data_IF_234732718633
#
_entry.id   IF_234732718633
#
_cell.length_a   1.000
_cell.length_b   1.000
_cell.length_c   1.000
_cell.angle_alpha   90.00
_cell.angle_beta   90.00
_cell.angle_gamma   90.00
#
_symmetry.space_group_name_H-M   'P 1'
#
loop_
_entity.id
_entity.type
_entity.pdbx_description
1 polymer ?
#
# COMPACT_ATOMS: atom_id res chain seq x y z
N UNK A 1 13.98 -5.02 -11.02
CA UNK A 1 15.45 -4.88 -10.93
C UNK A 1 15.87 -6.48 -10.58
N UNK A 2 16.99 -7.23 -11.03
CA UNK A 2 17.35 -7.57 -10.52
C UNK A 2 19.10 -7.15 -10.17
N UNK A 3 19.67 -8.17 -8.99
CA UNK A 3 21.05 -7.44 -8.80
C UNK A 3 21.86 -8.41 -8.96
N UNK A 4 23.21 -8.08 -9.02
CA UNK A 4 24.32 -8.41 -9.81
C UNK A 4 24.28 -10.11 -9.03
N UNK A 5 24.06 -10.15 -7.56
CA UNK A 5 24.13 -11.38 -6.97
C UNK A 5 22.88 -11.93 -6.81
N UNK A 6 21.72 -11.76 -6.95
CA UNK A 6 20.23 -11.56 -7.02
C UNK A 6 19.69 -11.73 -8.44
N UNK A 7 18.98 -12.97 -8.96
CA UNK A 7 18.07 -12.59 -9.84
C UNK A 7 16.64 -13.20 -9.13
N UNK A 8 15.66 -12.90 -9.82
CA UNK A 8 14.05 -13.31 -9.64
C UNK A 8 14.04 -15.19 -9.87
N UNK A 9 13.08 -15.26 -8.98
CA UNK A 9 12.83 -16.51 -8.97
C UNK A 9 11.83 -17.13 -10.09
N UNK A 10 12.62 -18.28 -10.83
CA UNK A 10 12.09 -18.87 -11.97
C UNK A 10 12.23 -18.03 -12.91
N UNK A 11 12.15 -18.73 -14.26
CA UNK A 11 12.11 -18.37 -15.60
C UNK A 11 11.73 -17.19 -16.82
N UNK A 12 10.66 -16.74 -15.95
CA UNK A 12 9.67 -15.89 -16.80
C UNK A 12 9.35 -14.84 -15.68
N UNK A 13 10.11 -13.95 -15.54
CA UNK A 13 9.51 -12.89 -14.40
C UNK A 13 8.86 -11.41 -14.84
N UNK A 14 8.87 -11.79 -16.37
CA UNK A 14 8.00 -10.60 -16.76
C UNK A 14 6.49 -11.61 -16.63
N UNK A 15 6.47 -12.51 -17.22
CA UNK A 15 5.19 -13.10 -17.85
C UNK A 15 4.05 -13.31 -15.94
N UNK A 16 5.31 -13.44 -15.19
CA UNK A 16 5.24 -14.01 -13.62
C UNK A 16 4.25 -12.27 -13.41
N UNK A 17 4.93 -11.54 -12.93
CA UNK A 17 4.61 -9.84 -12.70
C UNK A 17 3.37 -9.02 -13.68
N UNK A 18 3.32 -9.23 -14.97
CA UNK A 18 2.61 -8.85 -15.84
C UNK A 18 1.15 -9.52 -15.25
N UNK A 19 1.03 -10.79 -14.95
CA UNK A 19 0.00 -11.54 -14.43
C UNK A 19 -0.50 -10.93 -13.32
N UNK A 20 0.33 -10.83 -12.24
CA UNK A 20 0.20 -10.68 -10.74
C UNK A 20 -0.63 -9.00 -11.08
N UNK A 21 -0.03 -7.94 -11.74
CA UNK A 21 -0.18 -6.86 -11.95
C UNK A 21 -1.68 -6.23 -12.75
N UNK A 22 -1.85 -7.71 -14.09
CA UNK A 22 -2.40 -6.68 -14.70
C UNK A 22 -3.81 -8.12 -15.16
N UNK A 23 -3.81 -9.41 -15.12
CA UNK A 23 -4.41 -10.17 -16.04
C UNK A 23 -5.02 -11.05 -15.03
N UNK A 24 -4.59 -11.08 -13.84
CA UNK A 24 -5.77 -12.04 -12.43
C UNK A 24 -5.42 -13.27 -13.21
N UNK A 25 -4.65 -13.92 -13.84
CA UNK A 25 -4.56 -15.19 -13.68
C UNK A 25 -3.75 -15.86 -12.41
N UNK A 26 -4.35 -16.42 -11.60
CA UNK A 26 -4.03 -17.16 -10.49
C UNK A 26 -2.44 -17.66 -11.12
N UNK A 27 -1.80 -17.33 -9.96
CA UNK A 27 -0.65 -17.78 -10.36
C UNK A 27 -0.40 -18.95 -8.90
N UNK A 28 -0.98 -18.39 -8.38
CA UNK A 28 -1.11 -19.50 -6.83
C UNK A 28 -2.15 -19.18 -6.42
N UNK A 29 -2.70 -20.18 -6.06
CA UNK A 29 -4.20 -20.72 -5.63
C UNK A 29 -5.09 -19.94 -4.53
N UNK A 30 -4.21 -19.10 -3.86
CA UNK A 30 -4.42 -18.25 -2.79
C UNK A 30 -4.73 -16.95 -3.70
N UNK A 31 -4.42 -16.09 -4.71
CA UNK A 31 -4.60 -14.70 -4.80
C UNK A 31 -5.74 -14.81 -4.99
N UNK A 32 -6.76 -13.54 -5.14
CA UNK A 32 -7.95 -13.35 -5.10
C UNK A 32 -8.77 -12.31 -6.85
N UNK A 33 -7.20 -11.74 -6.94
CA UNK A 33 -7.34 -11.19 -8.13
C UNK A 33 -5.60 -10.08 -8.89
N UNK A 34 -5.73 -9.70 -9.39
CA UNK A 34 -4.57 -8.81 -10.03
C UNK A 34 -4.44 -7.79 -9.28
N UNK A 35 -3.43 -6.63 -9.29
CA UNK A 35 -3.29 -5.03 -8.91
C UNK A 35 -4.32 -4.34 -9.21
N UNK A 36 -4.64 -4.49 -10.95
CA UNK A 36 -5.01 -3.70 -11.77
C UNK A 36 -6.65 -3.85 -11.26
N UNK A 37 -7.46 -5.06 -10.87
CA UNK A 37 -8.40 -5.99 -10.33
C UNK A 37 -8.91 -5.36 -9.22
N UNK A 38 -8.05 -4.80 -8.26
CA UNK A 38 -7.93 -4.64 -6.86
C UNK A 38 -8.16 -3.00 -6.70
N UNK A 39 -7.89 -2.16 -7.77
CA UNK A 39 -8.08 -0.84 -7.69
C UNK A 39 -9.41 -0.71 -8.30
N UNK A 40 -9.57 -1.52 -9.33
CA UNK A 40 -11.27 -1.44 -9.97
C UNK A 40 -12.23 -1.81 -8.79
N UNK A 41 -12.16 -2.64 -8.08
CA UNK A 41 -12.89 -3.21 -7.37
C UNK A 41 -12.72 -2.07 -5.83
N UNK A 42 -11.75 -1.77 -5.31
CA UNK A 42 -12.23 -0.27 -4.78
C UNK A 42 -12.48 1.12 -5.04
N UNK A 43 -12.57 1.13 -6.37
CA UNK A 43 -12.73 2.75 -6.75
C UNK A 43 -13.73 2.08 -7.28
N UNK A 44 -14.84 1.40 -7.96
CA UNK A 44 -15.93 0.94 -8.37
C UNK A 44 -15.64 0.99 -9.80
N UNK A 45 -14.59 0.78 -10.16
CA UNK A 45 -14.25 0.86 -11.34
C UNK A 45 -14.31 2.59 -12.08
N UNK A 46 -13.76 3.38 -10.88
CA UNK A 46 -13.46 4.74 -11.33
C UNK A 46 -11.55 4.79 -11.50
N UNK A 47 -11.33 4.33 -10.46
CA UNK A 47 -9.96 4.12 -10.45
C UNK A 47 -9.60 2.30 -11.43
N UNK A 48 -9.25 3.07 -12.84
CA UNK A 48 -8.94 1.95 -14.14
C UNK A 48 -7.71 2.30 -14.34
N UNK A 49 -6.37 0.96 -14.11
CA UNK A 49 -5.22 1.52 -14.37
C UNK A 49 -4.15 0.48 -14.49
N UNK A 50 -3.83 0.30 -15.64
CA UNK A 50 -3.08 -0.67 -16.17
C UNK A 50 -1.33 -0.63 -16.20
N UNK A 51 -0.47 -1.43 -15.92
CA UNK A 51 0.45 -1.58 -15.38
C UNK A 51 1.57 -1.73 -16.64
N UNK A 52 2.72 -0.84 -17.42
CA UNK A 52 3.23 -1.08 -18.31
C UNK A 52 4.77 -1.55 -17.66
N UNK A 53 5.18 -2.99 -18.02
CA UNK A 53 6.64 -3.71 -16.96
C UNK A 53 7.55 -3.66 -18.28
N UNK A 54 8.37 -2.88 -17.84
CA UNK A 54 9.89 -3.07 -17.99
C UNK A 54 11.10 -3.72 -17.83
N UNK A 55 11.63 -5.02 -17.94
CA UNK A 55 12.54 -5.54 -17.58
C UNK A 55 12.64 -7.08 -17.93
N UNK A 56 13.14 -8.12 -16.86
CA UNK A 56 13.89 -7.65 -15.85
C UNK A 56 15.18 -7.16 -16.35
N UNK A 57 15.52 -5.99 -15.66
CA UNK A 57 17.68 -5.64 -15.59
C UNK A 57 18.08 -5.94 -14.46
N UNK A 58 19.32 -6.03 -15.10
CA UNK A 58 20.22 -6.30 -13.61
C UNK A 58 21.23 -5.11 -13.45
N UNK A 59 21.03 -4.36 -12.34
CA UNK A 59 21.43 -3.67 -11.16
C UNK A 59 23.44 -3.90 -11.70
N UNK A 60 23.87 -3.06 -11.61
CA UNK A 60 25.38 -2.84 -11.62
C UNK A 60 26.23 -3.67 -10.23
N UNK A 61 25.75 -3.42 -8.98
CA UNK A 61 25.93 -4.14 -7.37
C UNK A 61 24.83 -5.32 -7.25
N UNK A 62 25.42 -5.54 -6.28
CA UNK A 62 24.91 -6.61 -5.44
C UNK A 62 23.98 -5.79 -4.58
N UNK A 63 22.98 -6.73 -4.22
CA UNK A 63 21.57 -6.32 -3.41
C UNK A 63 22.19 -5.38 -1.80
N UNK A 64 22.94 -6.21 -1.25
CA UNK A 64 23.69 -4.91 -0.33
C UNK A 64 24.01 -3.08 -0.17
N UNK A 65 24.76 -3.26 -1.66
CA UNK A 65 24.98 -2.19 -2.09
C UNK A 65 23.66 -0.62 -2.02
N UNK A 66 22.40 -1.42 -2.63
CA UNK A 66 21.95 -0.47 -2.54
C UNK A 66 20.75 -0.65 -0.91
N UNK A 67 20.71 -1.83 -0.38
CA UNK A 67 19.62 -2.07 0.68
C UNK A 67 20.62 -1.85 1.69
N UNK A 68 21.70 -1.78 2.10
CA UNK A 68 22.71 -1.77 3.14
C UNK A 68 21.65 -0.17 4.01
N UNK A 69 21.80 -0.64 5.37
CA UNK A 69 21.28 0.34 6.16
C UNK A 69 22.52 1.32 6.80
N UNK A 70 22.06 2.52 6.85
CA UNK A 70 22.66 3.82 7.34
C UNK A 70 22.76 3.80 8.77
N UNK A 71 23.52 4.73 9.36
CA UNK A 71 23.80 4.87 11.21
C UNK A 71 22.42 5.11 11.62
N UNK A 72 21.58 5.58 10.95
CA UNK A 72 19.72 5.83 11.46
C UNK A 72 18.78 4.32 11.35
N UNK A 73 19.33 3.32 10.89
CA UNK A 73 18.63 2.38 10.20
C UNK A 73 18.19 2.13 9.20
N UNK A 74 17.64 3.25 8.53
CA UNK A 74 17.31 2.89 7.08
C UNK A 74 18.38 3.03 6.12
N UNK A 75 18.02 2.13 4.83
CA UNK A 75 18.71 2.32 3.71
C UNK A 75 19.55 3.29 2.87
N UNK A 76 20.92 3.11 2.77
CA UNK A 76 21.70 3.89 2.25
C UNK A 76 21.74 4.89 1.24
N UNK A 77 21.25 4.29 0.01
CA UNK A 77 20.81 4.45 -1.27
C UNK A 77 20.62 3.79 -2.38
N UNK A 78 18.90 3.46 -1.59
CA UNK A 78 17.89 2.75 -2.66
C UNK A 78 17.72 3.75 -3.94
N UNK A 79 17.81 4.87 -3.92
CA UNK A 79 17.47 5.71 -5.04
C UNK A 79 18.18 5.25 -6.05
N UNK A 80 19.55 4.80 -5.82
CA UNK A 80 20.22 4.32 -7.15
C UNK A 80 19.74 3.32 -7.77
N UNK A 81 19.23 2.17 -7.38
CA UNK A 81 18.46 0.95 -8.05
C UNK A 81 17.46 1.93 -9.01
N UNK A 82 16.82 3.16 -8.81
CA UNK A 82 15.48 3.88 -9.53
C UNK A 82 16.56 4.57 -10.86
N UNK A 83 17.59 5.10 -10.64
CA UNK A 83 18.10 5.76 -11.53
C UNK A 83 18.59 4.56 -12.58
N UNK A 84 19.66 3.36 -11.99
CA UNK A 84 19.90 2.39 -13.05
C UNK A 84 18.58 1.77 -14.21
N UNK A 85 17.27 1.65 -13.12
CA UNK A 85 16.15 0.87 -13.86
C UNK A 85 15.75 2.02 -14.78
N UNK A 86 15.62 3.47 -14.69
CA UNK A 86 15.32 4.20 -15.44
C UNK A 86 16.21 4.55 -16.24
N UNK A 87 17.44 4.23 -16.32
CA UNK A 87 18.68 4.49 -17.64
C UNK A 87 18.59 3.34 -18.23
N UNK A 88 17.62 1.82 -17.92
CA UNK A 88 17.56 0.83 -18.69
C UNK A 88 16.28 0.97 -19.83
N UNK A 89 15.59 1.90 -19.28
CA UNK A 89 14.47 2.40 -20.37
C UNK A 89 14.75 3.26 -21.29
N UNK A 90 15.51 4.22 -21.17
CA UNK A 90 16.05 5.61 -21.61
C UNK A 90 15.42 5.63 -22.77
N UNK A 91 14.62 6.34 -23.33
CA UNK A 91 14.77 6.34 -24.81
C UNK A 91 13.72 5.49 -25.17
N UNK A 92 12.90 4.52 -24.51
CA UNK A 92 12.02 3.57 -25.03
C UNK A 92 10.74 3.92 -24.52
N UNK A 93 10.70 4.78 -23.38
CA UNK A 93 9.43 4.84 -22.37
C UNK A 93 9.27 6.42 -23.02
N UNK A 94 8.00 6.92 -22.75
CA UNK A 94 7.80 8.54 -23.02
C UNK A 94 7.23 8.84 -21.30
N UNK A 95 7.86 9.56 -20.44
CA UNK A 95 7.39 10.03 -19.63
C UNK A 95 5.82 10.46 -19.54
N UNK A 96 5.93 11.36 -20.02
CA UNK A 96 4.84 12.26 -19.98
C UNK A 96 3.05 11.43 -20.45
N UNK A 97 3.54 10.33 -21.06
CA UNK A 97 2.16 9.43 -20.71
C UNK A 97 2.09 8.87 -19.24
N UNK A 98 2.47 9.30 -18.62
CA UNK A 98 2.49 8.76 -17.23
C UNK A 98 2.35 10.09 -16.06
N UNK A 99 2.22 11.15 -16.59
CA UNK A 99 2.16 12.61 -16.03
C UNK A 99 0.43 12.64 -16.14
N UNK A 100 0.16 12.53 -14.80
CA UNK A 100 -1.99 12.34 -14.86
C UNK A 100 -2.17 13.70 -14.81
N UNK A 101 -1.37 14.26 -13.56
CA UNK A 101 -1.38 16.11 -12.97
C UNK A 101 -1.21 16.96 -13.88
N UNK A 102 -0.05 16.68 -14.92
CA UNK A 102 0.27 17.68 -16.00
C UNK A 102 1.19 18.31 -15.60
N UNK A 103 2.01 17.81 -14.02
CA UNK A 103 3.18 19.09 -13.77
C UNK A 103 4.68 18.85 -14.09
N UNK A 104 4.50 17.61 -15.15
CA UNK A 104 5.68 17.11 -15.69
C UNK A 104 6.67 16.31 -15.28
N UNK A 105 6.16 15.58 -14.39
CA UNK A 105 6.82 14.42 -13.04
C UNK A 105 5.60 13.34 -14.03
N UNK A 106 6.53 11.96 -13.88
CA UNK A 106 5.50 10.95 -13.50
C UNK A 106 4.91 10.57 -12.71
N UNK A 107 4.09 10.32 -12.37
CA UNK A 107 3.36 10.13 -11.28
C UNK A 107 3.55 9.03 -10.55
N UNK A 108 3.68 7.72 -11.48
CA UNK A 108 4.00 6.01 -10.66
C UNK A 108 4.96 5.56 -11.76
N UNK A 109 5.75 6.08 -10.82
CA UNK A 109 6.83 4.67 -10.93
C UNK A 109 7.54 3.29 -9.74
N UNK A 110 7.35 2.90 -10.19
CA UNK A 110 7.48 1.35 -9.00
C UNK A 110 8.25 0.14 -9.44
N UNK A 111 9.39 0.13 -8.50
CA UNK A 111 9.88 -1.20 -8.72
C UNK A 111 10.13 -2.17 -7.79
N UNK A 112 9.60 -3.47 -8.84
CA UNK A 112 10.23 -4.53 -7.88
C UNK A 112 11.62 -5.05 -8.08
N UNK A 113 12.08 -5.75 -6.77
CA UNK A 113 13.48 -6.34 -6.82
C UNK A 113 13.59 -7.22 -6.42
N UNK A 114 14.49 -8.64 -7.29
CA UNK A 114 14.79 -9.82 -6.78
C UNK A 114 15.31 -9.88 -5.37
N UNK A 115 14.56 -10.95 -4.82
CA UNK A 115 15.29 -11.73 -3.05
C UNK A 115 14.11 -11.03 -2.43
N UNK A 116 14.66 -11.06 -1.07
CA UNK A 116 13.92 -10.79 0.01
C UNK A 116 14.05 -9.17 0.55
N UNK A 117 12.71 -8.29 1.04
CA UNK A 117 12.80 -7.20 1.19
C UNK A 117 12.84 -7.00 2.89
N UNK A 118 13.39 -6.05 3.45
CA UNK A 118 13.99 -6.06 5.48
C UNK A 118 12.53 -5.90 5.69
N UNK A 119 11.78 -5.79 5.61
CA UNK A 119 9.91 -5.69 5.95
C UNK A 119 9.93 -7.36 5.98
N UNK A 120 10.07 -8.34 4.65
CA UNK A 120 9.56 -9.99 4.79
C UNK A 120 10.37 -10.98 5.09
N UNK A 121 11.30 -10.22 6.10
CA UNK A 121 12.40 -11.12 6.62
C UNK A 121 13.56 -11.27 5.89
N UNK A 122 13.95 -10.36 5.63
CA UNK A 122 15.60 -10.70 4.41
C UNK A 122 16.02 -9.56 5.79
N UNK A 123 17.77 -9.61 5.40
CA UNK A 123 19.04 -8.95 6.07
C UNK A 123 18.48 -7.69 5.83
N UNK A 124 19.08 -7.13 6.92
CA UNK A 124 19.54 -5.75 7.01
C UNK A 124 20.45 -4.91 6.15
N UNK A 125 20.72 -5.59 5.51
CA UNK A 125 21.19 -5.29 3.92
C UNK A 125 20.43 -5.04 2.59
N UNK A 126 19.01 -5.99 2.73
CA UNK A 126 18.35 -5.91 1.77
C UNK A 126 17.31 -4.56 1.90
N UNK A 127 16.49 -4.07 0.70
CA UNK A 127 16.34 -2.90 0.58
C UNK A 127 14.77 -3.14 1.04
N UNK A 128 14.25 -1.76 1.86
CA UNK A 128 13.05 -1.76 2.88
C UNK A 128 12.06 -1.24 1.39
N UNK A 129 10.94 -2.02 1.46
CA UNK A 129 9.77 -1.77 0.70
C UNK A 129 9.03 -0.24 1.13
N UNK A 130 9.24 0.64 0.65
CA UNK A 130 9.40 1.81 0.39
C UNK A 130 8.34 2.65 -0.63
N UNK A 131 7.83 3.74 -0.25
CA UNK A 131 7.69 5.35 -1.11
C UNK A 131 8.57 6.47 -0.71
N UNK A 132 9.10 6.95 -1.42
CA UNK A 132 9.97 8.15 -1.31
C UNK A 132 10.33 9.32 -2.40
N UNK A 133 10.60 9.46 -2.49
CA UNK A 133 11.53 10.83 -3.21
C UNK A 133 12.70 11.00 -4.14
N UNK A 134 13.14 10.53 -4.89
CA UNK A 134 14.59 10.87 -5.59
C UNK A 134 15.76 12.10 -4.77
N UNK A 135 14.74 13.37 -4.48
CA UNK A 135 15.34 14.54 -4.09
C UNK A 135 15.84 14.09 -2.67
N UNK A 136 15.76 13.21 -2.12
CA UNK A 136 16.10 12.96 -0.92
C UNK A 136 17.76 12.50 -0.56
N UNK A 137 17.69 11.40 -1.71
CA UNK A 137 18.51 11.04 -2.17
C UNK A 137 19.96 11.56 -3.06
N UNK A 138 21.09 10.75 -2.86
CA UNK A 138 21.99 11.89 -3.65
C UNK A 138 21.93 12.17 -5.06
N UNK A 139 21.09 10.84 -5.75
CA UNK A 139 20.93 11.63 -7.28
C UNK A 139 19.78 12.57 -7.49
N UNK A 140 19.52 12.91 -6.57
CA UNK A 140 18.20 13.68 -6.76
C UNK A 140 17.16 13.38 -8.18
N UNK A 141 15.87 14.63 -8.22
CA UNK A 141 15.11 14.81 -9.41
C UNK A 141 15.70 13.87 -10.64
N UNK A 142 15.66 13.27 -11.65
CA UNK A 142 15.84 12.87 -12.70
C UNK A 142 15.29 13.45 -13.56
N UNK A 143 15.75 14.32 -14.43
CA UNK A 143 15.48 14.68 -15.80
C UNK A 143 15.77 14.06 -17.45
N UNK A 144 14.61 14.12 -17.62
CA UNK A 144 14.12 13.31 -19.15
C UNK A 144 14.04 14.76 -20.16
N UNK A 145 14.13 13.84 -21.55
CA UNK A 145 13.44 14.72 -22.63
C UNK A 145 12.03 15.08 -22.61
N UNK A 146 11.10 13.60 -21.93
CA UNK A 146 10.06 13.75 -21.85
C UNK A 146 8.92 13.19 -20.54
N UNK A 147 9.97 14.08 -19.40
CA UNK A 147 9.38 14.15 -18.15
C UNK A 147 10.23 14.34 -16.80
N UNK A 148 10.00 14.79 -16.01
CA UNK A 148 10.72 14.00 -14.54
C UNK A 148 10.61 13.14 -14.09
N UNK A 149 11.05 12.20 -13.18
CA UNK A 149 10.91 10.98 -12.40
C UNK A 149 11.40 11.51 -10.59
N UNK A 150 10.86 11.78 -9.68
CA UNK A 150 11.16 12.00 -8.50
C UNK A 150 10.61 11.10 -7.43
N UNK A 151 9.14 10.81 -7.80
CA UNK A 151 8.40 10.10 -6.54
C UNK A 151 8.39 8.62 -7.23
N UNK A 152 8.72 7.76 -6.53
CA UNK A 152 9.03 5.91 -6.75
C UNK A 152 8.08 5.45 -5.22
N UNK A 153 8.30 3.93 -5.72
CA UNK A 153 7.74 3.17 -4.49
C UNK A 153 8.38 1.89 -4.98
N UNK A 154 8.83 1.20 -3.76
CA UNK A 154 9.92 -0.22 -4.60
C UNK A 154 8.60 -1.58 -3.43
N UNK A 155 9.04 -2.46 -4.32
CA UNK A 155 8.21 -3.88 -3.33
C UNK A 155 9.34 -4.95 -3.69
N UNK A 156 9.56 -6.02 -2.67
CA UNK A 156 10.30 -7.44 -3.14
C UNK A 156 9.80 -8.00 -3.96
N UNK A 157 10.69 -9.21 -4.03
CA UNK A 157 9.98 -10.51 -5.15
C UNK A 157 9.43 -11.48 -4.08
N UNK A 158 10.08 -11.75 -3.36
CA UNK A 158 10.06 -12.99 -2.36
C UNK A 158 9.30 -12.56 -0.57
N UNK A 159 8.40 -13.90 -0.32
CA UNK A 159 8.22 -13.47 1.10
C UNK A 159 8.82 -15.35 1.97
N UNK A 160 8.31 -15.41 2.90
CA UNK A 160 8.38 -16.68 3.72
C UNK A 160 7.14 -16.91 3.01
N UNK A 161 7.00 -18.55 3.33
CA UNK A 161 5.92 -19.36 2.56
C UNK A 161 5.11 -19.65 3.92
N UNK A 162 5.54 -19.26 5.40
CA UNK A 162 4.43 -19.04 6.12
C UNK A 162 5.40 -18.11 6.96
N UNK A 163 5.13 -17.61 8.16
CA UNK A 163 5.92 -17.14 8.96
C UNK A 163 6.74 -17.71 9.78
N UNK A 164 7.69 -17.24 9.70
CA UNK A 164 9.09 -17.91 10.41
C UNK A 164 9.70 -18.82 9.02
N UNK A 165 9.66 -19.56 8.34
CA UNK A 165 9.78 -20.02 7.60
C UNK A 165 11.00 -19.99 6.89
N UNK A 166 12.16 -20.69 6.77
CA UNK A 166 13.33 -20.46 5.70
C UNK A 166 12.80 -20.89 4.22
N UNK A 167 11.57 -21.24 3.83
CA UNK A 167 11.20 -21.47 2.59
C UNK A 167 10.26 -20.11 2.18
N UNK A 168 10.64 -20.09 1.05
CA UNK A 168 10.86 -18.66 0.63
C UNK A 168 9.97 -18.61 -0.93
N UNK A 169 8.54 -18.10 -1.32
CA UNK A 169 7.53 -18.29 -2.22
C UNK A 169 7.58 -16.53 -3.13
N UNK A 170 6.80 -16.42 -4.37
CA UNK A 170 6.76 -15.35 -4.87
C UNK A 170 5.84 -14.50 -3.68
N UNK A 171 6.35 -13.27 -3.30
CA UNK A 171 5.01 -12.23 -2.97
C UNK A 171 4.05 -12.34 -3.70
N UNK A 172 2.56 -11.95 -2.40
CA UNK A 172 1.67 -11.26 -3.23
C UNK A 172 1.62 -10.11 -3.47
N UNK A 173 0.37 -9.50 -3.89
CA UNK A 173 0.28 -7.92 -3.96
C UNK A 173 0.06 -6.83 -2.79
N UNK A 174 0.18 -7.77 -2.16
CA UNK A 174 -0.37 -6.65 -0.59
C UNK A 174 0.65 -5.53 -0.23
N UNK A 175 2.01 -6.01 -0.27
CA UNK A 175 2.80 -5.19 -0.20
C UNK A 175 2.67 -3.68 -1.32
N UNK A 176 3.04 -4.55 -2.71
CA UNK A 176 2.81 -3.53 -3.89
C UNK A 176 1.08 -2.83 -3.51
N UNK A 177 0.21 -3.08 -3.47
CA UNK A 177 -1.03 -2.39 -3.03
C UNK A 177 -0.90 -1.28 -2.06
N UNK A 178 -0.04 -1.13 -0.54
CA UNK A 178 0.37 -0.58 0.07
C UNK A 178 1.32 0.32 -0.34
N UNK A 179 2.65 0.11 -1.02
CA UNK A 179 3.48 1.36 -1.17
C UNK A 179 2.76 2.00 -2.19
N UNK A 180 2.35 1.79 -3.85
CA UNK A 180 1.31 1.95 -4.45
C UNK A 180 0.65 3.22 -4.20
N UNK A 181 -0.42 2.87 -2.87
CA UNK A 181 -1.33 3.87 -2.25
C UNK A 181 -0.56 4.60 -1.73
N UNK A 182 0.70 4.62 -1.40
CA UNK A 182 1.42 6.09 -0.83
C UNK A 182 1.48 7.19 -1.98
N UNK A 183 1.76 6.56 -3.31
CA UNK A 183 1.68 7.52 -4.31
C UNK A 183 0.39 7.97 -4.83
N UNK A 184 -0.75 7.58 -3.97
CA UNK A 184 -1.86 7.68 -4.31
C UNK A 184 -2.03 9.11 -3.45
N UNK A 185 -1.27 9.40 -2.49
CA UNK A 185 -1.07 10.32 -1.71
C UNK A 185 -2.17 9.78 0.10
N UNK A 186 -2.22 8.32 0.21
CA UNK A 186 -2.53 7.55 1.16
C UNK A 186 -1.42 7.68 2.31
N UNK A 187 -1.55 7.68 3.77
CA UNK A 187 -0.66 7.99 4.34
C UNK A 187 -1.16 6.62 5.48
N UNK A 188 0.45 6.32 6.16
CA UNK A 188 0.06 5.14 7.06
C UNK A 188 -0.86 5.43 8.31
N UNK A 189 -1.82 4.37 8.23
CA UNK A 189 -2.85 4.16 9.37
C UNK A 189 -2.01 3.68 10.69
N UNK A 190 -0.95 2.86 10.65
CA UNK A 190 0.14 2.41 11.88
C UNK A 190 1.04 3.56 12.33
N UNK A 191 1.20 3.21 13.38
CA UNK A 191 2.63 4.09 14.73
C UNK A 191 3.64 4.25 13.57
N UNK A 192 3.83 5.40 12.62
CA UNK A 192 5.06 5.17 12.45
C UNK A 192 6.09 5.52 13.14
N UNK A 193 5.81 5.94 14.54
CA UNK A 193 7.01 6.16 15.80
C UNK A 193 7.46 4.88 16.34
N UNK A 194 7.02 3.77 15.68
CA UNK A 194 7.80 2.67 16.22
C UNK A 194 7.30 2.23 17.81
N UNK A 195 5.70 2.86 18.22
CA UNK A 195 5.48 3.06 19.81
C UNK A 195 4.29 1.95 20.00
N UNK A 196 3.59 2.39 20.72
CA UNK A 196 1.94 1.54 20.80
C UNK A 196 0.74 1.69 20.28
N UNK A 197 1.14 2.96 19.66
CA UNK A 197 -0.30 3.49 18.96
C UNK A 197 -1.13 2.31 17.66
N UNK A 198 -2.54 1.76 18.22
CA UNK A 198 -3.13 0.65 17.51
C UNK A 198 -3.71 1.34 15.96
N UNK A 199 -3.63 2.91 15.78
CA UNK A 199 -3.97 2.73 14.25
C UNK A 199 -5.50 1.77 13.56
N UNK A 200 -5.23 1.14 12.34
CA UNK A 200 -6.53 0.34 12.15
C UNK A 200 -6.00 -1.24 12.04
N UNK A 201 -5.10 -1.99 12.32
CA UNK A 201 -4.48 -3.34 11.57
C UNK A 201 -4.73 -3.54 11.08
N UNK A 202 -5.42 -4.66 10.93
CA UNK A 202 -5.70 -5.86 9.62
C UNK A 202 -6.55 -5.62 8.88
N UNK A 203 -7.62 -3.81 9.34
CA UNK A 203 -8.30 -3.59 8.59
C UNK A 203 -8.31 -2.57 7.33
N UNK A 204 -7.00 -2.51 7.23
CA UNK A 204 -6.61 -1.33 6.52
C UNK A 204 -5.51 -1.82 6.11
N UNK A 205 -5.62 -1.36 4.58
CA UNK A 205 -4.20 -1.79 3.32
C UNK A 205 -2.96 -0.46 4.12
N UNK A 206 -3.26 0.52 4.57
CA UNK A 206 -2.35 1.18 4.86
C UNK A 206 -1.88 1.19 6.20
N UNK A 207 -2.02 -0.19 6.78
CA UNK A 207 -1.61 -0.77 8.45
C UNK A 207 -0.92 -2.02 8.31
N UNK A 208 -1.59 -3.33 8.59
CA UNK A 208 -1.39 -4.48 8.40
C UNK A 208 -2.14 -5.28 7.46
N UNK A 209 -3.17 -4.91 6.50
CA UNK A 209 -3.79 -5.34 5.63
C UNK A 209 -3.68 -5.76 4.18
N UNK A 210 -2.17 -5.56 3.84
CA UNK A 210 -1.44 -6.01 2.85
C UNK A 210 -1.30 -7.60 3.50
N UNK A 211 -0.89 -7.94 4.58
CA UNK A 211 -0.35 -8.93 4.65
C UNK A 211 -1.57 -10.01 5.20
N UNK A 212 -2.67 -10.11 4.90
CA UNK A 212 -3.90 -10.72 5.13
C UNK A 212 -3.33 -11.39 3.75
N UNK A 213 -3.86 -13.10 4.04
CA UNK A 213 -3.73 -14.18 3.22
C UNK A 213 -2.64 -14.47 2.72
N UNK A 214 -1.34 -14.15 3.48
CA UNK A 214 -0.01 -13.93 3.51
C UNK A 214 0.36 -13.21 2.53
N UNK A 215 -0.11 -12.03 1.89
CA UNK A 215 0.22 -11.13 1.32
C UNK A 215 -0.74 -11.05 -0.08
N UNK A 216 -1.60 -12.39 -0.36
CA UNK A 216 -1.88 -12.72 -1.49
C UNK A 216 -3.37 -11.99 -1.56
N UNK A 217 -3.78 -11.62 -0.59
CA UNK A 217 -5.28 -11.48 -1.04
C UNK A 217 -5.16 -9.57 0.35
N UNK A 218 -5.17 -8.75 -0.04
CA UNK A 218 -4.65 -7.55 1.11
C UNK A 218 -6.21 -7.12 1.03
N UNK A 219 -6.59 -6.64 2.16
CA UNK A 219 -7.97 -6.40 2.29
C UNK A 219 -8.20 -5.21 1.66
N UNK A 220 -9.76 -4.73 2.02
CA UNK A 220 -10.62 -3.34 1.31
C UNK A 220 -9.84 -2.44 2.05
N UNK A 221 -10.04 -1.29 1.09
CA UNK A 221 -9.35 0.11 1.61
C UNK A 221 -10.92 0.40 2.98
N UNK A 222 -10.72 1.25 3.55
CA UNK A 222 -11.65 1.84 4.63
C UNK A 222 -12.62 2.90 4.14
N UNK A 223 -13.24 2.96 4.61
CA UNK A 223 -14.02 4.47 4.20
C UNK A 223 -13.70 5.53 4.23
N UNK A 224 -12.55 5.52 4.96
CA UNK A 224 -11.86 6.63 5.33
C UNK A 224 -10.89 6.87 3.98
N UNK A 225 -10.31 6.10 3.26
CA UNK A 225 -9.59 6.45 1.80
C UNK A 225 -10.32 6.31 0.43
N UNK A 226 -11.54 4.97 0.76
CA UNK A 226 -12.36 5.52 -0.77
C UNK A 226 -13.50 6.62 -1.01
N UNK A 227 -13.31 7.32 0.59
CA UNK A 227 -14.16 8.71 0.96
C UNK A 227 -12.94 9.77 0.32
N UNK A 228 -11.51 9.78 0.80
CA UNK A 228 -10.55 10.44 0.43
C UNK A 228 -10.16 10.93 -1.24
N UNK A 229 -10.16 9.45 -1.40
CA UNK A 229 -10.02 8.86 -3.15
C UNK A 229 -11.00 10.04 -3.62
N UNK A 230 -12.18 10.00 -3.20
CA UNK A 230 -13.72 10.55 -4.14
C UNK A 230 -14.22 9.01 -4.73
N UNK A 231 -13.99 7.85 -4.48
CA UNK A 231 -14.25 6.76 -4.74
C UNK A 231 -15.89 6.40 -4.67
N UNK A 232 -16.25 6.86 -3.44
CA UNK A 232 -17.14 6.75 -2.77
C UNK A 232 -18.05 8.17 -2.08
N UNK A 233 -19.23 8.61 -1.81
CA UNK A 233 -20.05 9.16 -1.30
C UNK A 233 -20.63 8.84 -0.36
N UNK A 234 -20.25 9.33 1.02
CA UNK A 234 -20.34 8.76 2.42
C UNK A 234 -22.43 8.90 2.29
N UNK A 235 -23.01 8.42 3.07
CA UNK A 235 -24.47 8.95 3.82
C UNK A 235 -24.74 9.51 5.36
N UNK A 236 -24.74 10.48 4.83
CA UNK A 236 -24.50 11.33 6.28
C UNK A 236 -25.77 10.56 7.04
N UNK A 237 -25.59 10.76 8.62
CA UNK A 237 -26.37 10.13 9.69
C UNK A 237 -26.47 11.52 10.81
N UNK A 238 -27.50 12.34 10.61
CA UNK A 238 -27.40 13.96 10.97
C UNK A 238 -28.61 13.56 12.30
N UNK A 239 -29.05 12.45 12.15
CA UNK A 239 -30.91 12.16 13.10
C UNK A 239 -30.98 10.57 13.66
N UNK A 240 -31.46 10.64 14.67
CA UNK A 240 -31.46 9.03 14.84
C UNK A 240 -32.16 8.03 13.76
N UNK A 241 -31.30 7.11 13.27
CA UNK A 241 -31.84 6.27 12.07
C UNK A 241 -31.74 4.77 12.07
N UNK A 242 -32.52 4.15 11.71
CA UNK A 242 -32.60 2.69 11.92
C UNK A 242 -32.25 2.15 10.26
N UNK A 243 -30.50 1.56 10.60
CA UNK A 243 -30.61 1.24 8.92
C UNK A 243 -30.89 -0.09 8.36
N UNK A 244 -31.53 -0.36 7.71
CA UNK A 244 -31.65 -2.04 7.58
C UNK A 244 -30.79 -2.52 6.06
N UNK A 245 -30.54 -3.70 6.30
CA UNK A 245 -30.01 -4.30 5.13
C UNK A 245 -28.58 -3.35 4.39
N UNK A 246 -28.12 -3.35 5.40
CA UNK A 246 -26.46 -2.20 4.74
C UNK A 246 -25.37 -3.50 3.96
N UNK A 247 -25.31 -2.99 2.68
CA UNK A 247 -24.60 -3.74 2.13
C UNK A 247 -23.02 -3.71 2.47
N UNK A 248 -22.30 -4.92 2.19
CA UNK A 248 -21.39 -4.96 2.30
C UNK A 248 -19.96 -3.62 1.35
N UNK A 249 -18.72 -4.04 2.00
CA UNK A 249 -17.95 -3.32 1.06
C UNK A 249 -17.64 -4.04 -0.25
N UNK A 250 -17.14 -5.15 -0.26
CA UNK A 250 -17.41 -5.91 -1.39
C UNK A 250 -18.42 -6.20 -2.25
N UNK A 251 -19.60 -5.65 -2.24
CA UNK A 251 -20.99 -5.68 -2.56
C UNK A 251 -21.21 -4.28 -2.84
N UNK A 252 -20.05 -3.58 -2.85
CA UNK A 252 -20.39 -1.76 -3.16
C UNK A 252 -21.52 -1.35 -2.44
N UNK A 253 -21.08 -1.62 -0.87
CA UNK A 253 -21.73 -0.68 -0.24
C UNK A 253 -21.59 0.65 0.21
N UNK A 254 -22.05 1.41 0.38
CA UNK A 254 -22.21 2.76 1.07
C UNK A 254 -21.61 2.98 2.43
N UNK A 255 -20.67 3.40 2.80
CA UNK A 255 -20.52 3.82 4.57
C UNK A 255 -21.22 4.95 4.51
N UNK A 256 -21.28 4.98 6.08
CA UNK A 256 -22.03 6.29 6.69
C UNK A 256 -20.93 7.27 7.54
N UNK A 257 -21.23 8.06 7.65
CA UNK A 257 -20.68 9.49 8.31
C UNK A 257 -21.60 9.73 9.61
N UNK A 258 -20.98 9.69 10.40
CA UNK A 258 -21.86 10.94 11.57
C UNK A 258 -20.73 11.68 11.82
N UNK A 259 -21.45 13.12 12.14
CA UNK A 259 -20.17 13.84 12.44
C UNK A 259 -20.42 14.73 13.78
N UNK A 260 -18.95 15.20 14.31
CA UNK A 260 -19.27 15.75 15.86
C UNK A 260 -19.89 16.87 15.25
N UNK A 261 -21.32 17.19 15.69
CA UNK A 261 -21.95 18.49 15.34
C UNK A 261 -20.74 19.79 15.87
N UNK A 262 -19.95 19.91 16.94
CA UNK A 262 -19.49 21.11 17.30
C UNK A 262 -17.72 20.64 16.96
N UNK A 263 -17.32 19.92 15.82
CA UNK A 263 -16.25 19.58 15.28
C UNK A 263 -16.59 18.78 14.69
N UNK A 264 -16.62 19.45 13.04
CA UNK A 264 -16.87 18.70 11.83
C UNK A 264 -15.46 17.78 11.20
N UNK A 265 -14.26 18.22 11.84
CA UNK A 265 -13.02 17.10 11.12
C UNK A 265 -13.35 15.98 12.19
N UNK A 266 -13.64 15.71 13.48
CA UNK A 266 -14.13 14.34 14.06
C UNK A 266 -15.64 13.88 13.72
N UNK A 267 -15.33 12.70 13.43
CA UNK A 267 -16.82 12.26 12.68
C UNK A 267 -16.30 10.63 13.17
N UNK A 268 -17.26 10.32 12.52
CA UNK A 268 -17.47 7.93 13.04
C UNK A 268 -17.99 7.76 11.36
N UNK A 269 -16.60 6.98 11.07
CA UNK A 269 -17.32 5.92 9.82
C UNK A 269 -17.72 4.65 10.13
N UNK A 270 -18.88 4.11 9.70
CA UNK A 270 -19.59 2.84 9.61
C UNK A 270 -19.34 2.32 8.20
N UNK A 271 -18.97 0.70 8.05
CA UNK A 271 -19.16 0.13 7.41
C UNK A 271 -19.41 -1.36 7.67
N UNK A 272 -19.99 -2.12 6.56
CA UNK A 272 -20.21 -3.58 6.85
C UNK A 272 -19.25 -4.36 6.00
N UNK A 273 -18.40 -5.07 7.00
CA UNK A 273 -17.42 -5.77 6.64
C UNK A 273 -17.57 -7.28 6.54
N UNK A 274 -17.64 -7.86 6.07
CA UNK A 274 -17.57 -9.48 5.36
C UNK A 274 -16.55 -10.17 4.64
N UNK A 275 -16.65 -11.42 5.17
CA UNK A 275 -15.52 -12.01 4.62
C UNK A 275 -15.77 -12.95 3.24
N UNK A 276 -15.47 -11.97 2.01
CA UNK A 276 -15.99 -11.91 0.92
C UNK A 276 -15.21 -11.27 0.09
N UNK A 277 -14.75 -11.55 -0.85
CA UNK A 277 -14.28 -10.34 -2.17
C UNK A 277 -12.81 -10.54 -1.40
N UNK A 278 -12.02 -9.00 -1.42
CA UNK A 278 -11.02 -9.28 -1.02
C UNK A 278 -10.77 -8.87 1.00
N UNK A 279 -12.01 -8.80 1.15
CA UNK A 279 -11.95 -9.19 2.94
C UNK A 279 -12.35 -11.12 3.50
N UNK A 280 -11.95 -11.87 2.15
CA UNK A 280 -12.14 -13.01 2.45
C UNK A 280 -11.18 -13.61 3.76
N UNK A 281 -10.18 -12.93 3.63
CA UNK A 281 -8.58 -13.50 4.76
C UNK A 281 -9.10 -12.84 5.53
N UNK A 282 -10.20 -11.76 6.04
CA UNK A 282 -10.17 -11.21 7.67
C UNK A 282 -10.47 -12.02 8.59
N UNK A 283 -9.88 -12.45 9.04
CA UNK A 283 -10.56 -13.34 10.46
C UNK A 283 -11.17 -12.30 11.96
N UNK A 284 -11.98 -12.92 11.58
CA UNK A 284 -13.02 -12.90 13.12
C UNK A 284 -14.01 -11.74 12.81
N UNK A 285 -13.95 -11.34 11.67
CA UNK A 285 -15.00 -9.78 10.93
C UNK A 285 -16.18 -9.82 10.38
N UNK A 286 -16.94 -10.20 10.91
CA UNK A 286 -18.02 -10.11 10.12
C UNK A 286 -18.89 -9.15 10.80
N UNK A 287 -19.31 -8.02 10.07
CA UNK A 287 -20.67 -6.90 10.71
C UNK A 287 -20.06 -5.33 10.42
N UNK A 288 -20.61 -4.79 11.52
CA UNK A 288 -20.53 -3.50 11.04
C UNK A 288 -18.87 -3.03 12.04
N UNK A 289 -17.99 -2.28 10.88
CA UNK A 289 -16.52 -1.43 11.20
C UNK A 289 -16.97 -0.40 12.12
N UNK A 290 -16.56 0.45 12.67
CA UNK A 290 -16.76 1.60 13.05
C UNK A 290 -15.50 2.16 13.44
N UNK A 291 -15.12 3.46 12.73
CA UNK A 291 -13.53 4.26 12.65
C UNK A 291 -14.27 5.42 13.33
N UNK A 292 -13.51 5.77 14.07
CA UNK A 292 -13.19 7.64 14.75
C UNK A 292 -11.65 8.04 13.52
N UNK A 293 -12.44 8.81 13.37
CA UNK A 293 -11.74 9.93 12.67
C UNK A 293 -11.74 11.34 13.24
N UNK A 294 -10.44 11.88 13.73
CA UNK A 294 -10.06 13.14 14.01
C UNK A 294 -8.98 13.96 12.99
N UNK A 295 -9.86 14.14 11.56
CA UNK A 295 -9.04 14.68 10.78
C UNK A 295 -8.18 15.79 11.02
N UNK A 296 -6.90 15.92 11.22
CA UNK A 296 -5.69 16.87 11.37
C UNK A 296 -5.01 16.67 10.08
N UNK A 297 -4.88 17.46 9.25
CA UNK A 297 -4.61 17.37 7.91
C UNK A 297 -3.07 17.69 8.09
N UNK A 298 -2.62 17.96 9.10
CA UNK A 298 -0.94 18.38 8.86
C UNK A 298 -0.35 16.54 9.47
N UNK A 299 -0.88 15.84 9.68
CA UNK A 299 -0.87 14.51 10.22
C UNK A 299 -0.81 13.74 9.66
N UNK A 300 -1.46 13.52 8.25
CA UNK A 300 -1.59 13.34 6.87
C UNK A 300 -0.66 13.59 6.40
N UNK A 301 -0.19 14.58 6.05
CA UNK A 301 0.92 15.44 5.18
C UNK A 301 2.13 14.85 5.39
N UNK A 302 2.41 14.65 7.07
CA UNK A 302 3.37 14.10 7.27
C UNK A 302 3.42 13.19 7.65
N UNK A 303 2.49 12.19 7.12
CA UNK A 303 3.02 10.49 7.43
C UNK A 303 2.81 10.72 8.90
N UNK A 304 2.21 10.69 9.88
CA UNK A 304 1.96 10.64 11.30
C UNK A 304 0.77 10.42 11.82
N UNK A 305 -0.68 9.61 11.36
CA UNK A 305 -1.58 9.74 11.18
C UNK A 305 -2.45 9.63 12.91
N UNK A 306 -1.21 8.11 13.31
CA UNK A 306 -1.48 7.57 14.56
C UNK A 306 -0.38 7.77 15.43
N UNK A 307 0.41 8.17 15.10
CA UNK A 307 1.52 8.49 15.68
C UNK A 307 1.58 7.90 17.39
N UNK A 308 1.88 7.53 18.20
CA UNK A 308 2.11 7.61 19.29
C UNK A 308 2.83 8.24 20.44
N UNK A 309 3.36 9.42 19.74
CA UNK A 309 4.23 10.41 20.14
C UNK A 309 3.51 11.77 20.28
N UNK A 310 2.02 11.47 19.76
CA UNK A 310 0.96 12.45 19.85
C UNK A 310 0.17 12.14 20.65
N UNK A 311 -0.59 13.43 21.30
CA UNK A 311 -2.24 13.24 22.61
C UNK A 311 -3.00 12.43 22.01
N UNK A 312 -3.25 12.14 20.70
CA UNK A 312 -4.62 11.69 19.90
C UNK A 312 -3.89 10.62 18.93
N UNK A 313 -4.44 9.78 18.69
CA UNK A 313 -4.72 9.25 17.78
C UNK A 313 -5.65 9.75 16.64
N UNK A 314 -5.47 9.53 15.16
CA UNK A 314 -6.54 10.39 14.67
C UNK A 314 -7.11 9.82 13.47
N UNK A 315 -7.17 8.31 13.16
CA UNK A 315 -8.03 7.49 12.55
C UNK A 315 -7.44 5.52 13.41
N UNK A 316 -8.83 5.45 14.12
CA UNK A 316 -8.11 3.66 14.79
C UNK A 316 -9.84 3.54 14.27
N UNK A 317 -9.83 2.40 14.59
CA UNK A 317 -11.05 1.08 14.89
C UNK A 317 -11.38 1.53 16.43
N UNK A 318 -13.04 1.32 16.42
CA UNK A 318 -13.63 1.52 17.89
C UNK A 318 -13.90 -0.01 17.89
N UNK A 319 -13.68 -0.33 19.53
CA UNK A 319 -13.80 -1.86 19.95
C UNK A 319 -15.26 -2.04 20.47
N UNK A 320 -15.93 -3.12 20.12
CA UNK A 320 -17.06 -3.46 20.89
C UNK A 320 -17.47 -3.05 22.36
N UNK A 321 -16.07 -3.83 22.88
CA UNK A 321 -16.57 -3.90 24.27
C UNK A 321 -15.70 -2.17 24.82
N UNK A 322 -15.39 -1.49 23.85
CA UNK A 322 -15.16 0.30 24.24
C UNK A 322 -13.36 -0.09 24.86
N UNK A 323 -12.68 -1.21 24.74
CA UNK A 323 -11.32 -1.09 25.11
C UNK A 323 -10.47 -0.21 24.37
N UNK A 324 -9.36 0.48 24.67
CA UNK A 324 -8.29 0.91 23.60
C UNK A 324 -6.96 -0.41 23.13
N UNK A 325 -7.40 -1.79 23.77
CA UNK A 325 -6.10 -2.96 23.17
C UNK A 325 -6.60 -3.06 21.92
N UNK A 326 -5.59 -3.91 21.32
CA UNK A 326 -5.83 -4.43 20.01
C UNK A 326 -5.89 -5.94 19.95
N UNK A 327 -5.82 -6.61 21.22
CA UNK A 327 -5.42 -7.77 21.66
C UNK A 327 -7.44 -8.35 21.39
N UNK A 328 -7.56 -7.88 21.61
CA UNK A 328 -9.28 -7.89 21.54
C UNK A 328 -10.10 -7.76 20.25
N UNK A 329 -8.94 -8.06 19.20
CA UNK A 329 -9.85 -7.61 18.04
C UNK A 329 -10.02 -9.31 17.17
#
# INVERSE_FOLDING_TARGET
MEFADKTFMGDDAYNHWNAALNTGKLIQTKEHGSLHQYFIDQSHGIFDVDFDIYGPFTAEYGYEHYGKNGNNGFDKIPGDIVVEGLKAIEGKVNLSDYDWDGDGEADQVFFLYAGLGQASGGHDSTIWPHESQLRYWPCGVLKYPTGKVNTYACANELQPATQGSSNYISAGIGTICHEFSHCLGFADMYDTTGGDGYGMAIFDVMDQGPYNGNGFVPCNYTAFERIYAGWVEPIELDSPATVKDMKSVSDYGRPFIMYNSNNTNEYFLMENRQNTGWDKELYGCNGLLIVHVNYVPSRWTNNSVNASTQEIQCCTVVNADGSREMSDL
#
